data_IF_230375250871
#
_entry.id   IF_230375250871
#
_cell.length_a   1.000
_cell.length_b   1.000
_cell.length_c   1.000
_cell.angle_alpha   90.00
_cell.angle_beta   90.00
_cell.angle_gamma   90.00
#
_symmetry.space_group_name_H-M   'P 1'
#
loop_
_entity.id
_entity.type
_entity.pdbx_description
1 polymer ?
#
# COMPACT_ATOMS: atom_id res chain seq x y z
N UNK A 1 -4.29 -17.94 20.98
CA UNK A 1 -4.44 -17.71 22.56
C UNK A 1 -5.17 -18.11 23.55
N UNK A 2 -4.96 -18.19 24.66
CA UNK A 2 -5.60 -18.97 25.45
C UNK A 2 -6.75 -17.82 26.30
N UNK A 3 -8.12 -17.96 26.36
CA UNK A 3 -8.98 -17.20 27.06
C UNK A 3 -8.33 -16.24 28.22
N UNK A 4 -7.65 -16.84 29.01
CA UNK A 4 -7.06 -16.20 30.10
C UNK A 4 -5.93 -15.28 29.47
N UNK A 5 -5.36 -15.30 28.46
CA UNK A 5 -4.05 -14.29 27.95
C UNK A 5 -5.30 -13.25 27.22
N UNK A 6 -6.60 -13.30 26.64
CA UNK A 6 -7.27 -12.57 26.07
C UNK A 6 -7.90 -11.88 26.95
N UNK A 7 -8.70 -12.26 28.03
CA UNK A 7 -8.96 -11.70 29.32
C UNK A 7 -7.77 -10.64 30.03
N UNK A 8 -6.47 -11.04 30.24
CA UNK A 8 -5.56 -9.80 30.61
C UNK A 8 -5.19 -9.32 29.31
N UNK A 9 -4.88 -9.27 28.25
CA UNK A 9 -4.97 -8.30 26.84
C UNK A 9 -5.84 -7.16 26.77
N UNK A 10 -7.13 -7.59 27.46
CA UNK A 10 -8.86 -6.98 27.21
C UNK A 10 -8.21 -5.98 28.52
N UNK A 11 -8.03 -6.63 29.39
CA UNK A 11 -7.94 -5.99 31.21
C UNK A 11 -6.76 -4.39 30.89
N UNK A 12 -5.65 -5.02 30.01
CA UNK A 12 -4.76 -3.59 30.00
C UNK A 12 -4.92 -2.89 28.75
N UNK A 13 -5.79 -3.36 27.82
CA UNK A 13 -5.78 -2.17 26.70
C UNK A 13 -7.09 -2.70 26.53
N UNK A 14 -8.30 -1.91 26.78
CA UNK A 14 -9.91 -2.21 26.49
C UNK A 14 -10.50 -1.86 25.04
N UNK A 15 -9.58 -1.14 24.09
CA UNK A 15 -9.96 -1.24 23.00
C UNK A 15 -9.82 -2.51 22.60
N UNK A 16 -8.65 -3.34 22.53
CA UNK A 16 -9.05 -5.11 22.46
C UNK A 16 -10.32 -5.20 22.08
N UNK A 17 -11.49 -5.06 23.69
CA UNK A 17 -12.56 -5.38 23.32
C UNK A 17 -13.93 -5.16 22.11
N UNK A 18 -13.60 -3.41 21.39
CA UNK A 18 -13.77 -3.23 20.08
C UNK A 18 -13.85 -4.04 19.46
N UNK A 19 -12.07 -4.40 19.02
CA UNK A 19 -11.59 -4.70 18.04
C UNK A 19 -12.20 -6.56 17.41
N UNK A 20 -12.30 -7.24 19.11
CA UNK A 20 -13.02 -8.40 19.06
C UNK A 20 -14.73 -8.36 18.24
N UNK A 21 -15.34 -7.60 19.20
CA UNK A 21 -16.77 -7.38 18.56
C UNK A 21 -16.97 -6.62 17.49
N UNK A 22 -15.52 -6.34 16.75
CA UNK A 22 -16.09 -6.19 15.48
C UNK A 22 -16.85 -4.86 15.20
N UNK A 23 -16.38 -3.84 16.11
CA UNK A 23 -16.83 -2.75 15.77
C UNK A 23 -16.01 -1.53 15.21
N UNK A 24 -16.08 -0.57 14.42
CA UNK A 24 -15.73 0.21 13.75
C UNK A 24 -15.21 1.42 14.98
N UNK A 25 -14.10 1.62 15.32
CA UNK A 25 -13.27 1.81 15.78
C UNK A 25 -12.47 2.97 15.38
N UNK A 26 -12.24 4.30 16.24
CA UNK A 26 -10.97 5.29 16.34
C UNK A 26 -10.23 5.47 17.04
N UNK A 27 -8.80 5.24 17.34
CA UNK A 27 -7.72 5.72 18.37
C UNK A 27 -6.59 6.69 17.65
N UNK A 28 -6.63 7.64 18.39
CA UNK A 28 -5.78 8.68 18.02
C UNK A 28 -4.45 8.02 19.30
N UNK A 29 -3.36 8.43 18.26
CA UNK A 29 -2.68 7.47 18.83
C UNK A 29 -1.36 8.63 19.81
N UNK A 30 -1.31 8.37 21.33
CA UNK A 30 -1.08 9.51 22.48
C UNK A 30 0.75 9.41 22.41
N UNK A 31 1.16 8.46 21.66
CA UNK A 31 2.49 8.52 20.97
C UNK A 31 3.20 8.82 20.21
N UNK A 32 2.32 9.79 19.67
CA UNK A 32 2.98 10.69 18.23
C UNK A 32 4.02 11.60 19.04
N UNK A 33 5.16 11.98 18.04
CA UNK A 33 6.25 12.89 18.17
C UNK A 33 6.10 13.24 17.01
N UNK A 34 7.25 14.84 17.15
CA UNK A 34 7.66 15.70 16.17
C UNK A 34 8.37 14.40 15.26
N UNK A 35 8.27 15.01 13.67
CA UNK A 35 9.26 14.23 13.42
C UNK A 35 10.93 14.67 13.14
N UNK A 36 11.33 15.36 14.03
CA UNK A 36 12.61 15.29 14.89
C UNK A 36 13.17 14.45 15.82
N UNK A 37 12.18 14.15 16.67
CA UNK A 37 12.36 12.79 17.43
C UNK A 37 11.95 11.66 17.25
N UNK A 38 10.63 11.27 16.16
CA UNK A 38 10.74 10.22 15.69
C UNK A 38 11.46 9.34 14.53
N UNK A 39 11.85 10.64 14.21
CA UNK A 39 12.91 9.88 12.37
C UNK A 39 13.65 9.02 12.96
N UNK A 40 15.20 9.17 14.22
CA UNK A 40 15.60 8.23 14.44
C UNK A 40 15.58 6.80 14.42
N UNK A 41 13.98 6.56 15.26
CA UNK A 41 13.85 4.81 15.06
C UNK A 41 12.85 4.32 13.83
N UNK A 42 12.79 5.23 12.82
CA UNK A 42 12.60 4.41 11.34
C UNK A 42 13.65 3.92 11.00
N UNK A 43 15.23 4.18 11.37
CA UNK A 43 16.09 3.53 10.65
C UNK A 43 16.69 3.49 9.31
N UNK A 44 15.94 4.50 8.60
CA UNK A 44 16.06 5.11 7.55
C UNK A 44 16.17 6.28 7.34
N UNK A 45 16.52 7.26 6.31
CA UNK A 45 16.98 8.33 6.08
C UNK A 45 16.27 9.43 4.66
N UNK A 46 16.27 10.43 4.71
CA UNK A 46 16.08 11.13 3.42
C UNK A 46 16.96 10.70 2.75
N UNK A 47 18.33 10.36 3.03
CA UNK A 47 19.37 9.74 1.67
C UNK A 47 19.06 8.71 1.25
N UNK A 48 18.65 7.86 1.85
CA UNK A 48 17.56 6.22 1.31
C UNK A 48 16.46 6.53 0.55
N UNK A 49 15.75 7.56 0.85
CA UNK A 49 14.56 7.84 -0.17
C UNK A 49 15.27 8.47 -1.35
N UNK A 50 16.14 9.15 -1.35
CA UNK A 50 16.91 10.29 -2.55
C UNK A 50 17.16 9.10 -3.42
N UNK A 51 17.88 8.21 -3.29
CA UNK A 51 18.35 7.14 -3.42
C UNK A 51 17.39 6.30 -4.37
N UNK A 52 16.14 6.10 -3.43
CA UNK A 52 15.20 5.24 -4.54
C UNK A 52 14.72 6.46 -5.68
N UNK A 53 14.71 7.33 -5.16
CA UNK A 53 14.05 8.30 -6.33
C UNK A 53 15.12 8.75 -7.49
N UNK A 54 16.66 8.61 -7.08
CA UNK A 54 17.53 8.17 -8.61
C UNK A 54 17.06 7.09 -9.06
N UNK A 55 17.33 6.40 -8.30
CA UNK A 55 16.91 4.98 -8.99
C UNK A 55 15.76 4.68 -10.09
N UNK A 56 14.60 4.98 -9.68
CA UNK A 56 13.25 5.12 -10.56
C UNK A 56 13.91 5.73 -11.92
N UNK A 57 14.52 6.88 -11.15
CA UNK A 57 15.16 8.77 -12.70
C UNK A 57 15.99 7.36 -13.87
N UNK A 58 16.47 6.30 -13.42
CA UNK A 58 17.43 5.92 -13.99
C UNK A 58 16.70 4.87 -15.04
N UNK A 59 15.92 4.17 -14.36
CA UNK A 59 14.80 3.33 -14.66
C UNK A 59 14.10 3.96 -16.00
N UNK A 60 13.45 5.15 -16.25
CA UNK A 60 12.78 5.95 -16.51
C UNK A 60 12.55 5.53 -18.06
N UNK A 61 13.96 5.88 -18.74
CA UNK A 61 14.06 5.70 -20.27
C UNK A 61 13.45 3.92 -20.43
N UNK A 62 13.85 3.33 -19.68
CA UNK A 62 13.34 1.79 -19.76
C UNK A 62 12.16 2.05 -19.36
N UNK A 63 11.74 2.12 -18.63
CA UNK A 63 9.91 1.86 -18.62
C UNK A 63 9.10 2.43 -19.88
N UNK A 64 9.31 3.64 -20.50
CA UNK A 64 9.04 4.68 -21.22
C UNK A 64 8.89 3.75 -22.71
N UNK A 65 9.66 2.99 -22.27
CA UNK A 65 9.78 2.09 -23.88
C UNK A 65 9.13 0.49 -23.00
N UNK A 66 9.42 -0.60 -22.66
CA UNK A 66 8.87 -1.36 -21.99
C UNK A 66 7.34 -0.99 -21.66
N UNK A 67 7.15 0.08 -21.02
CA UNK A 67 5.54 -0.25 -20.70
C UNK A 67 4.87 1.24 -21.50
N UNK A 68 4.17 1.15 -22.85
CA UNK A 68 3.80 2.04 -23.66
C UNK A 68 2.77 3.44 -22.78
N UNK A 69 2.38 2.85 -22.12
CA UNK A 69 1.24 3.67 -21.09
C UNK A 69 1.99 4.82 -20.20
N UNK A 70 3.31 4.54 -19.99
CA UNK A 70 4.25 5.10 -19.14
C UNK A 70 5.08 6.31 -20.28
N UNK A 71 4.83 6.55 -21.35
CA UNK A 71 5.65 6.98 -22.34
C UNK A 71 5.33 8.09 -22.36
N UNK A 72 4.13 9.09 -22.11
CA UNK A 72 3.88 10.18 -21.78
C UNK A 72 4.29 11.14 -20.75
N UNK A 73 4.72 10.24 -19.54
CA UNK A 73 5.17 10.84 -18.41
C UNK A 73 6.82 10.42 -18.53
N UNK A 74 7.39 9.82 -19.63
CA UNK A 74 8.62 9.64 -20.07
C UNK A 74 9.31 8.23 -18.69
N UNK A 75 8.87 7.87 -18.83
CA UNK A 75 8.82 6.76 -17.65
C UNK A 75 8.77 6.88 -16.11
N UNK A 76 7.67 7.99 -16.03
CA UNK A 76 7.32 8.35 -14.48
C UNK A 76 5.94 7.54 -14.37
N UNK A 77 6.29 6.51 -13.20
CA UNK A 77 4.99 5.69 -13.04
C UNK A 77 4.75 6.92 -11.93
N UNK A 78 3.54 7.58 -12.11
CA UNK A 78 2.58 8.46 -10.63
C UNK A 78 1.30 8.81 -11.47
N UNK A 79 0.45 9.00 -10.26
CA UNK A 79 -1.08 9.23 -10.42
C UNK A 79 -1.26 10.72 -9.77
N UNK A 80 -2.79 10.80 -10.65
CA UNK A 80 -3.39 12.33 -10.86
C UNK A 80 -3.57 12.17 -9.40
N UNK A 81 -3.64 13.78 -8.81
CA UNK A 81 -4.22 13.91 -7.46
C UNK A 81 -5.13 15.14 -8.28
N UNK A 82 -6.40 15.02 -7.56
CA UNK A 82 -7.99 15.38 -7.88
C UNK A 82 -8.63 15.92 -6.42
N UNK A 83 -9.10 17.06 -6.77
CA UNK A 83 -10.55 17.07 -5.89
C UNK A 83 -11.66 16.32 -5.84
N UNK A 84 -12.33 16.04 -4.78
CA UNK A 84 -13.81 15.10 -4.93
C UNK A 84 -14.77 15.79 -4.32
N UNK A 85 -15.18 17.12 -4.68
CA UNK A 85 -15.93 17.96 -3.63
C UNK A 85 -17.67 17.85 -3.69
N UNK A 86 -18.05 16.63 -4.88
CA UNK A 86 -19.13 16.15 -4.80
C UNK A 86 -19.48 14.68 -3.65
N UNK A 87 -18.24 14.04 -3.73
CA UNK A 87 -18.06 12.95 -2.73
C UNK A 87 -17.82 13.75 -1.42
N UNK A 88 -17.47 15.00 -1.06
CA UNK A 88 -17.22 15.47 0.42
C UNK A 88 -18.94 15.66 0.79
N UNK A 89 -19.33 16.46 -0.04
CA UNK A 89 -20.61 16.60 -0.49
C UNK A 89 -21.73 15.27 0.48
N UNK A 90 -21.64 14.03 -0.59
CA UNK A 90 -22.14 13.56 -0.30
C UNK A 90 -21.73 12.43 0.93
N UNK A 91 -20.63 12.59 1.74
CA UNK A 91 -20.00 12.16 3.05
C UNK A 91 -20.75 13.11 4.23
N UNK A 92 -20.73 14.30 3.61
CA UNK A 92 -22.05 15.35 4.58
C UNK A 92 -22.97 15.24 5.17
N UNK A 93 -23.67 14.59 3.81
CA UNK A 93 -25.20 14.39 3.80
C UNK A 93 -25.13 12.85 4.56
N UNK A 94 -24.53 12.48 4.43
CA UNK A 94 -25.09 10.62 4.88
C UNK A 94 -24.55 10.37 6.04
N UNK A 95 -23.68 11.51 6.52
CA UNK A 95 -22.94 11.28 8.09
C UNK A 95 -23.83 12.09 8.85
N UNK A 96 -24.62 13.48 8.13
CA UNK A 96 -24.81 14.70 8.85
C UNK A 96 -24.10 15.68 10.08
N UNK A 97 -22.45 15.25 9.22
CA UNK A 97 -21.17 16.21 10.11
C UNK A 97 -20.40 16.97 8.76
N UNK A 98 -19.98 18.27 9.27
CA UNK A 98 -19.45 18.88 8.11
C UNK A 98 -17.97 18.35 7.92
N UNK A 99 -17.18 18.09 7.36
CA UNK A 99 -15.94 18.23 7.00
C UNK A 99 -15.44 19.51 6.26
N UNK A 100 -14.76 20.05 7.32
CA UNK A 100 -14.10 21.47 7.00
C UNK A 100 -12.69 20.89 5.48
N UNK A 101 -12.72 22.48 5.43
CA UNK A 101 -11.58 22.05 3.59
C UNK A 101 -11.91 21.50 2.68
N UNK A 102 -10.93 20.93 1.97
CA UNK A 102 -11.10 20.51 0.93
C UNK A 102 -10.66 18.80 0.58
N UNK A 103 -11.29 18.12 0.45
CA UNK A 103 -11.24 16.50 -0.06
C UNK A 103 -10.60 16.33 -1.34
N UNK A 104 -9.39 15.99 -1.42
CA UNK A 104 -8.54 14.98 -2.42
C UNK A 104 -8.73 13.69 -2.24
N UNK A 105 -8.26 13.35 -3.61
CA UNK A 105 -8.15 11.87 -4.20
C UNK A 105 -6.84 11.51 -4.42
N UNK A 106 -6.03 10.82 -3.99
CA UNK A 106 -4.45 10.32 -4.71
C UNK A 106 -5.44 9.58 -5.38
N UNK A 107 -4.89 9.09 -6.85
CA UNK A 107 -5.35 8.04 -7.31
C UNK A 107 -4.56 6.71 -7.70
N UNK A 108 -3.73 6.35 -6.90
CA UNK A 108 -2.67 5.34 -6.68
C UNK A 108 -3.51 3.93 -7.60
N UNK A 109 -4.73 4.10 -7.29
CA UNK A 109 -5.69 3.14 -7.90
C UNK A 109 -5.43 2.96 -9.53
N UNK A 110 -5.11 4.04 -10.05
CA UNK A 110 -4.90 4.25 -11.53
C UNK A 110 -3.38 4.25 -12.23
N UNK A 111 -2.71 3.75 -11.38
CA UNK A 111 -0.91 3.84 -11.33
C UNK A 111 -1.15 3.27 -12.59
N UNK A 112 0.02 3.42 -13.71
CA UNK A 112 0.18 2.62 -14.99
C UNK A 112 1.01 0.79 -14.44
N UNK A 113 0.97 0.19 -15.43
CA UNK A 113 1.62 -1.21 -15.22
C UNK A 113 0.14 -2.14 -14.48
N UNK A 114 0.55 -1.93 -13.22
CA UNK A 114 -0.31 -2.81 -12.33
C UNK A 114 -1.66 -1.93 -11.52
N UNK A 115 -2.08 -0.77 -11.88
CA UNK A 115 -3.31 -0.24 -11.48
C UNK A 115 -3.82 -0.17 -10.15
N UNK A 116 -2.69 -0.21 -8.85
CA UNK A 116 -2.55 0.43 -7.69
C UNK A 116 -1.14 1.00 -7.18
N UNK A 117 -1.11 1.09 -6.23
CA UNK A 117 -0.43 1.77 -5.20
C UNK A 117 1.12 0.53 -4.85
N UNK A 118 0.51 -0.78 -5.45
CA UNK A 118 2.17 -1.45 -5.44
C UNK A 118 3.27 -1.06 -6.40
N UNK A 119 2.32 -0.55 -7.71
CA UNK A 119 3.19 -0.04 -8.68
C UNK A 119 4.34 0.71 -7.99
N UNK A 120 4.30 1.34 -7.64
CA UNK A 120 5.59 2.12 -6.12
C UNK A 120 6.52 1.21 -5.86
N UNK A 121 6.12 0.68 -4.60
CA UNK A 121 7.13 -0.52 -4.18
C UNK A 121 7.85 -1.67 -4.43
N UNK A 122 6.35 -2.64 -5.24
CA UNK A 122 6.76 -3.81 -5.67
C UNK A 122 7.28 -3.68 -7.34
N UNK A 123 7.45 -2.66 -7.70
CA UNK A 123 7.97 -2.32 -8.99
C UNK A 123 9.27 -2.01 -9.01
N UNK A 124 9.40 -1.06 -7.39
CA UNK A 124 10.64 -0.49 -7.34
C UNK A 124 11.48 -1.65 -7.09
N UNK A 125 11.35 -2.69 -6.16
CA UNK A 125 12.05 -3.72 -5.59
C UNK A 125 12.81 -4.62 -6.53
N UNK A 126 11.85 -5.01 -7.62
CA UNK A 126 12.10 -5.81 -8.58
C UNK A 126 13.07 -4.91 -9.08
N UNK A 127 13.15 -3.52 -9.91
CA UNK A 127 14.31 -3.02 -10.53
C UNK A 127 15.63 -2.89 -9.67
N UNK A 128 15.17 -2.37 -8.52
CA UNK A 128 17.06 -2.10 -7.49
C UNK A 128 17.32 -3.61 -7.38
N UNK A 129 16.58 -5.31 -7.61
CA UNK A 129 17.34 -6.47 -7.56
C UNK A 129 18.12 -6.74 -8.98
N UNK A 130 17.11 -6.13 -10.10
CA UNK A 130 17.69 -6.12 -11.05
C UNK A 130 18.93 -5.14 -11.40
N UNK A 131 18.98 -3.97 -11.36
CA UNK A 131 20.30 -3.08 -10.98
C UNK A 131 20.95 -4.00 -10.39
N UNK A 132 21.46 -4.40 -9.37
CA UNK A 132 21.95 -5.20 -8.41
C UNK A 132 22.74 -6.11 -9.46
N UNK A 133 21.98 -7.31 -9.78
CA UNK A 133 22.21 -8.28 -10.76
C UNK A 133 23.15 -8.13 -12.17
N UNK A 134 22.37 -7.11 -12.83
CA UNK A 134 23.41 -6.25 -13.45
C UNK A 134 24.96 -5.35 -13.43
N UNK A 135 24.36 -4.84 -12.63
CA UNK A 135 25.92 -3.72 -12.22
C UNK A 135 26.77 -4.77 -11.50
N UNK A 136 26.31 -5.97 -10.42
CA UNK A 136 26.91 -6.75 -10.34
C UNK A 136 27.85 -7.76 -11.74
N UNK A 137 26.96 -8.32 -12.72
CA UNK A 137 27.92 -8.86 -13.52
C UNK A 137 28.60 -8.18 -14.51
N UNK A 138 28.82 -6.80 -14.57
CA UNK A 138 29.41 -5.87 -15.08
C UNK A 138 28.59 -5.68 -16.70
N UNK A 139 27.52 -6.11 -16.50
CA UNK A 139 26.72 -5.77 -17.72
C UNK A 139 26.10 -4.57 -17.89
N UNK A 140 25.88 -3.59 -16.39
CA UNK A 140 25.69 -2.37 -16.37
C UNK A 140 26.09 -1.71 -16.06
N UNK A 141 26.50 -0.17 -16.44
CA UNK A 141 27.22 0.95 -15.35
C UNK A 141 25.60 1.90 -14.82
N UNK A 142 25.90 2.68 -13.70
CA UNK A 142 24.91 3.90 -13.75
C UNK A 142 24.49 4.98 -14.79
N UNK A 143 25.52 5.04 -15.57
CA UNK A 143 26.10 6.25 -16.23
C UNK A 143 25.35 5.59 -17.30
N UNK A 144 24.87 4.03 -17.52
CA UNK A 144 24.57 3.87 -18.92
C UNK A 144 22.92 4.39 -19.09
N UNK A 145 22.23 4.59 -20.23
CA UNK A 145 20.68 5.13 -20.53
C UNK A 145 20.50 3.46 -20.27
N UNK A 146 19.03 3.42 -19.52
CA UNK A 146 19.01 1.78 -19.26
C UNK A 146 17.83 1.58 -20.25
N UNK A 147 17.59 2.10 -21.26
CA UNK A 147 16.90 1.44 -22.48
C UNK A 147 17.63 0.29 -22.98
N UNK A 148 19.02 0.04 -22.42
CA UNK A 148 19.60 -1.07 -22.82
C UNK A 148 18.96 -2.23 -22.54
N UNK A 149 18.31 -1.98 -21.11
CA UNK A 149 18.03 -3.70 -20.83
C UNK A 149 16.93 -3.89 -21.54
N UNK A 150 16.42 -3.57 -22.28
CA UNK A 150 15.27 -3.83 -23.50
C UNK A 150 16.21 -4.75 -24.77
N UNK A 151 17.11 -5.04 -25.18
CA UNK A 151 18.39 -5.84 -25.66
C UNK A 151 18.38 -7.24 -25.48
N UNK A 152 18.22 -8.07 -25.73
CA UNK A 152 17.93 -9.97 -25.87
C UNK A 152 19.19 -10.31 -24.87
N UNK A 153 20.55 -9.97 -24.67
CA UNK A 153 20.90 -9.88 -23.95
C UNK A 153 20.58 -10.30 -22.13
N UNK A 154 20.01 -8.86 -21.86
CA UNK A 154 19.42 -8.59 -20.73
C UNK A 154 18.60 -9.77 -20.66
N UNK A 155 17.89 -9.80 -21.04
CA UNK A 155 16.46 -10.97 -21.12
C UNK A 155 17.13 -12.37 -20.96
N UNK A 156 18.12 -12.88 -21.83
CA UNK A 156 18.80 -13.96 -21.85
C UNK A 156 19.59 -13.64 -20.50
N UNK A 157 19.94 -12.46 -19.49
CA UNK A 157 21.01 -12.90 -18.50
C UNK A 157 20.07 -13.19 -17.22
N UNK A 158 18.69 -12.47 -17.52
CA UNK A 158 17.72 -12.26 -16.07
C UNK A 158 17.04 -13.70 -16.08
N UNK A 159 16.66 -14.25 -16.92
CA UNK A 159 16.39 -15.55 -17.00
C UNK A 159 16.68 -16.52 -16.25
N UNK A 160 18.50 -16.94 -16.02
CA UNK A 160 18.79 -17.46 -15.29
C UNK A 160 18.36 -17.14 -14.02
N UNK A 161 17.85 -16.22 -13.42
CA UNK A 161 17.15 -15.56 -12.23
C UNK A 161 15.70 -15.91 -12.16
N UNK A 162 15.17 -15.86 -10.74
CA UNK A 162 14.04 -15.75 -10.76
C UNK A 162 13.44 -15.00 -9.08
N UNK A 163 12.36 -14.65 -9.15
CA UNK A 163 11.75 -13.79 -8.09
C UNK A 163 10.46 -14.68 -7.41
N UNK A 164 10.30 -14.75 -6.41
CA UNK A 164 9.08 -15.17 -5.89
C UNK A 164 8.34 -14.01 -5.05
N UNK A 165 7.17 -14.42 -4.63
CA UNK A 165 6.45 -13.48 -4.00
C UNK A 165 5.08 -13.98 -3.21
N UNK A 166 4.88 -14.16 -1.63
CA UNK A 166 3.43 -14.10 -1.51
C UNK A 166 2.64 -13.06 -1.36
N UNK A 167 1.32 -13.04 -1.82
CA UNK A 167 0.56 -11.90 -2.13
C UNK A 167 -1.07 -12.29 -2.58
N UNK A 168 -1.50 -11.41 -1.44
CA UNK A 168 -2.99 -11.54 -1.71
C UNK A 168 -3.92 -10.72 -2.73
N UNK A 169 -2.90 -9.83 -4.22
CA UNK A 169 -3.38 -9.78 -5.43
C UNK A 169 -2.77 -8.67 -5.91
N UNK A 170 -2.56 -7.28 -5.74
CA UNK A 170 -2.11 -6.53 -6.11
C UNK A 170 -0.58 -6.58 -6.27
N UNK A 171 -0.05 -6.74 -4.96
CA UNK A 171 1.38 -6.93 -4.82
C UNK A 171 1.69 -7.74 -5.93
N UNK A 172 1.17 -8.84 -6.02
CA UNK A 172 1.84 -10.04 -7.10
C UNK A 172 1.73 -9.22 -8.28
N UNK A 173 0.21 -8.46 -8.64
CA UNK A 173 0.35 -8.08 -9.88
C UNK A 173 1.55 -7.14 -10.23
N UNK A 174 2.18 -6.45 -9.47
CA UNK A 174 2.84 -5.37 -9.93
C UNK A 174 4.64 -6.39 -9.93
N UNK A 175 4.12 -6.88 -9.21
CA UNK A 175 6.14 -7.87 -9.20
C UNK A 175 6.13 -8.47 -10.48
N UNK A 176 4.97 -9.18 -10.71
CA UNK A 176 4.78 -10.62 -11.45
C UNK A 176 5.12 -9.74 -12.50
N UNK A 177 4.18 -8.88 -13.18
CA UNK A 177 3.74 -8.18 -14.53
C UNK A 177 5.33 -7.22 -14.74
N UNK A 178 6.18 -7.01 -13.68
CA UNK A 178 7.80 -5.90 -13.48
C UNK A 178 8.57 -7.01 -14.11
N UNK A 179 8.33 -8.52 -12.97
CA UNK A 179 9.63 -9.39 -13.23
C UNK A 179 9.67 -10.42 -14.58
N UNK A 180 8.39 -10.59 -15.21
CA UNK A 180 8.20 -11.24 -16.26
C UNK A 180 8.77 -10.31 -17.68
N UNK A 181 8.34 -8.98 -17.66
CA UNK A 181 8.53 -8.18 -18.69
C UNK A 181 10.36 -7.66 -18.75
N UNK A 182 10.87 -7.88 -17.71
CA UNK A 182 12.44 -7.58 -17.63
C UNK A 182 13.11 -9.06 -17.75
N UNK A 183 12.41 -10.30 -17.66
CA UNK A 183 12.82 -11.30 -17.97
C UNK A 183 13.48 -12.27 -16.80
N UNK A 184 13.09 -11.99 -15.37
CA UNK A 184 12.88 -13.05 -14.30
C UNK A 184 12.20 -13.95 -15.03
N UNK A 185 12.24 -15.50 -14.27
CA UNK A 185 11.06 -16.38 -14.02
C UNK A 185 10.42 -16.01 -12.92
N UNK A 186 9.22 -16.14 -13.15
CA UNK A 186 8.35 -15.36 -11.22
C UNK A 186 7.25 -16.17 -10.68
N UNK A 187 7.24 -15.99 -9.71
CA UNK A 187 6.37 -16.69 -9.10
C UNK A 187 5.27 -16.68 -7.85
N UNK A 188 4.31 -16.44 -7.48
CA UNK A 188 3.27 -15.43 -7.10
C UNK A 188 2.45 -16.82 -5.92
N UNK A 189 2.68 -16.33 -4.80
CA UNK A 189 2.44 -17.55 -3.90
C UNK A 189 0.93 -16.99 -3.03
N UNK A 190 -0.02 -17.58 -3.54
CA UNK A 190 -1.72 -16.74 -3.43
C UNK A 190 -2.45 -17.40 -2.20
N UNK A 191 -2.85 -17.24 -1.39
CA UNK A 191 -4.58 -17.98 -1.02
C UNK A 191 -5.37 -18.56 -1.95
N UNK A 192 -6.13 -19.32 -2.11
CA UNK A 192 -7.20 -20.02 -3.13
C UNK A 192 -8.63 -19.18 -3.47
N UNK A 193 -8.63 -17.92 -2.00
CA UNK A 193 -9.53 -17.33 -2.09
C UNK A 193 -9.37 -15.91 -2.23
N UNK A 194 -8.03 -15.23 -3.10
CA UNK A 194 -7.62 -14.33 -3.78
C UNK A 194 -8.22 -14.33 -5.72
N UNK A 195 -8.73 -12.73 -5.69
CA UNK A 195 -9.33 -12.78 -6.73
C UNK A 195 -8.94 -13.52 -8.38
N UNK A 196 -10.05 -14.29 -8.72
CA UNK A 196 -9.60 -14.88 -9.75
C UNK A 196 -9.26 -14.44 -11.34
N UNK A 197 -9.48 -12.99 -11.55
CA UNK A 197 -9.46 -12.28 -12.27
C UNK A 197 -7.84 -11.66 -12.14
N UNK A 198 -6.93 -11.50 -10.77
CA UNK A 198 -6.08 -11.42 -10.57
C UNK A 198 -4.64 -12.49 -11.10
N UNK A 199 -5.30 -14.07 -10.76
CA UNK A 199 -4.41 -14.76 -11.08
C UNK A 199 -4.30 -15.02 -12.46
N UNK A 200 -5.43 -15.11 -13.34
CA UNK A 200 -5.93 -15.01 -14.77
C UNK A 200 -4.88 -14.32 -15.46
N UNK A 201 -4.89 -12.66 -14.90
CA UNK A 201 -3.95 -11.52 -15.07
C UNK A 201 -2.60 -12.06 -15.24
N UNK A 202 -2.52 -12.54 -14.29
CA UNK A 202 -0.71 -13.03 -13.88
C UNK A 202 -0.35 -14.06 -15.18
N UNK A 203 -1.00 -14.65 -14.41
CA UNK A 203 -0.90 -16.05 -15.96
C UNK A 203 -0.68 -15.79 -17.49
N UNK A 204 -1.59 -14.96 -17.70
CA UNK A 204 -1.65 -14.07 -19.05
C UNK A 204 -0.14 -13.69 -19.23
N UNK A 205 0.66 -13.16 -18.28
CA UNK A 205 2.11 -12.26 -18.26
C UNK A 205 2.83 -13.67 -18.66
N UNK A 206 3.01 -14.90 -18.03
CA UNK A 206 3.84 -15.89 -17.96
C UNK A 206 4.13 -16.16 -16.75
N UNK A 207 3.42 -15.34 -15.46
CA UNK A 207 3.63 -15.74 -14.11
C UNK A 207 3.12 -17.56 -13.93
N UNK A 208 3.87 -17.95 -13.13
CA UNK A 208 3.61 -18.85 -12.55
C UNK A 208 2.77 -18.76 -10.97
N UNK A 209 1.24 -19.43 -11.37
CA UNK A 209 0.76 -19.09 -9.58
C UNK A 209 0.36 -20.65 -8.92
N UNK A 210 0.73 -20.12 -7.55
CA UNK A 210 0.42 -21.10 -6.94
C UNK A 210 -0.22 -20.55 -5.98
N UNK A 211 -1.24 -21.64 -5.82
CA UNK A 211 -2.29 -21.50 -4.72
C UNK A 211 -2.76 -22.61 -3.76
N UNK A 212 -3.06 -21.51 -2.53
CA UNK A 212 -2.49 -22.34 -1.47
C UNK A 212 -4.54 -21.87 -0.53
N UNK A 213 -4.89 -23.39 0.09
CA UNK A 213 -6.23 -23.30 0.67
C UNK A 213 -6.45 -22.88 1.81
N UNK A 214 -5.32 -21.84 2.49
CA UNK A 214 -5.24 -21.69 3.97
C UNK A 214 -5.15 -19.66 3.20
N UNK A 215 -4.86 -19.20 4.37
CA UNK A 215 -4.52 -17.63 4.41
C UNK A 215 -3.22 -16.96 3.66
N UNK A 216 -3.47 -16.01 3.32
CA UNK A 216 -1.96 -15.37 2.91
C UNK A 216 -0.73 -15.28 3.65
N UNK A 217 -0.71 -15.27 5.25
CA UNK A 217 0.57 -15.74 5.66
C UNK A 217 1.24 -17.12 5.48
N UNK A 218 0.10 -17.86 5.40
CA UNK A 218 0.94 -19.88 4.98
C UNK A 218 1.35 -19.26 3.65
N UNK A 219 0.78 -18.72 2.13
CA UNK A 219 1.03 -18.97 1.53
C UNK A 219 2.33 -17.66 1.16
N UNK A 220 2.97 -16.50 2.08
CA UNK A 220 3.88 -15.87 2.30
C UNK A 220 4.92 -16.93 2.91
N UNK A 221 4.66 -17.92 3.97
CA UNK A 221 5.54 -18.78 4.70
C UNK A 221 6.00 -19.86 3.46
N UNK A 222 5.08 -20.21 2.70
CA UNK A 222 5.44 -21.36 1.68
C UNK A 222 6.02 -20.95 0.62
N UNK A 223 6.10 -19.56 0.16
CA UNK A 223 6.59 -19.14 -1.00
C UNK A 223 8.24 -18.76 -0.49
N UNK A 224 8.29 -18.37 1.05
CA UNK A 224 9.91 -18.03 1.16
C UNK A 224 10.55 -19.35 1.53
N UNK A 225 10.33 -20.40 1.91
CA UNK A 225 10.53 -21.54 2.06
C UNK A 225 10.91 -22.22 1.00
N UNK A 226 10.34 -22.10 -0.45
CA UNK A 226 10.43 -22.62 -1.66
C UNK A 226 11.92 -21.92 -2.36
N UNK A 227 11.64 -20.46 -2.18
CA UNK A 227 12.99 -19.75 -2.64
C UNK A 227 14.31 -19.97 -1.85
N UNK A 228 14.31 -20.17 -0.39
CA UNK A 228 15.13 -20.83 0.37
C UNK A 228 15.91 -22.14 -0.44
N UNK A 229 15.49 -22.83 -0.88
CA UNK A 229 16.10 -23.79 -1.34
C UNK A 229 16.89 -23.49 -3.19
N UNK A 230 16.34 -22.49 -3.40
CA UNK A 230 17.18 -22.03 -5.21
C UNK A 230 18.10 -20.64 -4.90
N UNK A 231 19.55 -20.91 -5.01
CA UNK A 231 20.23 -19.36 -4.48
C UNK A 231 19.90 -18.00 -5.79
N UNK A 232 19.64 -18.73 -6.86
CA UNK A 232 19.21 -17.83 -7.95
C UNK A 232 17.74 -17.31 -8.04
N UNK A 233 17.25 -17.53 -6.69
CA UNK A 233 15.38 -17.03 -6.46
C UNK A 233 15.80 -16.05 -5.61
N UNK A 234 14.74 -15.09 -5.25
CA UNK A 234 15.26 -13.33 -4.72
C UNK A 234 13.50 -13.78 -3.96
N UNK A 235 13.42 -13.49 -2.66
CA UNK A 235 12.35 -13.69 -2.45
C UNK A 235 11.99 -12.51 -2.24
N UNK A 236 10.77 -11.94 -2.47
CA UNK A 236 10.36 -10.62 -1.89
C UNK A 236 9.47 -10.84 -0.80
N UNK A 237 9.94 -9.90 0.42
CA UNK A 237 9.40 -9.88 1.56
C UNK A 237 8.71 -8.81 2.10
N UNK A 238 7.12 -9.03 1.69
CA UNK A 238 5.98 -7.95 2.21
C UNK A 238 6.29 -7.36 3.25
N UNK A 239 6.23 -8.30 4.41
CA UNK A 239 6.47 -8.03 5.89
C UNK A 239 7.27 -7.45 6.06
N UNK A 240 8.88 -7.13 5.54
CA UNK A 240 10.02 -6.69 6.23
C UNK A 240 10.61 -6.17 5.49
N UNK A 241 10.59 -6.26 4.01
CA UNK A 241 11.39 -5.39 3.01
C UNK A 241 11.22 -3.93 3.14
N UNK A 242 12.65 -3.23 3.59
CA UNK A 242 12.97 -1.67 3.28
C UNK A 242 13.00 -1.45 1.98
N UNK A 243 13.20 -1.84 1.15
CA UNK A 243 13.13 -1.75 -0.27
C UNK A 243 12.11 -1.42 -0.64
N UNK A 244 11.01 -2.48 -0.64
CA UNK A 244 9.23 -1.73 -1.08
C UNK A 244 9.21 -0.67 -0.23
N UNK A 245 9.36 -0.49 0.90
CA UNK A 245 9.17 0.79 1.94
C UNK A 245 9.62 1.84 1.37
N UNK A 246 11.21 1.96 0.91
CA UNK A 246 11.45 3.08 -0.01
C UNK A 246 10.78 3.19 -1.25
N UNK A 247 10.67 2.12 -1.76
CA UNK A 247 10.00 2.78 -2.76
C UNK A 247 8.50 3.16 -2.93
N UNK A 248 7.56 3.13 -2.04
CA UNK A 248 6.72 3.62 -1.45
C UNK A 248 6.74 5.20 -1.11
N UNK A 249 7.78 5.04 -0.26
CA UNK A 249 8.23 6.58 0.49
C UNK A 249 8.72 7.73 -0.54
N UNK A 250 8.88 7.19 -1.53
CA UNK A 250 9.44 8.56 -3.01
C UNK A 250 7.94 9.14 -3.34
N UNK A 251 6.83 8.69 -2.83
CA UNK A 251 5.43 9.74 -3.07
C UNK A 251 5.43 11.03 -2.71
N UNK A 252 5.94 10.97 -1.19
CA UNK A 252 6.13 12.14 -0.44
C UNK A 252 6.24 13.28 -0.82
N UNK A 253 7.73 13.17 -2.02
CA UNK A 253 8.21 14.69 -2.73
C UNK A 253 7.20 14.63 -3.93
N UNK A 254 6.80 13.84 -4.85
CA UNK A 254 6.08 13.42 -5.69
C UNK A 254 4.74 14.29 -5.44
N UNK A 255 4.09 13.96 -4.26
CA UNK A 255 2.76 14.82 -3.70
C UNK A 255 3.37 15.92 -3.40
N UNK A 256 3.91 16.39 -2.86
CA UNK A 256 4.71 18.38 -2.63
C UNK A 256 4.75 18.88 -4.08
N UNK A 257 5.62 18.07 -5.28
CA UNK A 257 5.89 18.89 -6.03
C UNK A 257 4.12 18.94 -7.02
N UNK A 258 3.20 18.09 -6.64
CA UNK A 258 2.03 18.35 -6.81
C UNK A 258 1.07 19.75 -6.34
N UNK A 259 1.52 19.34 -5.02
CA UNK A 259 0.87 20.34 -4.25
C UNK A 259 1.22 21.39 -4.72
N UNK A 260 2.85 21.73 -5.31
CA UNK A 260 3.13 23.15 -5.57
C UNK A 260 2.32 23.69 -6.82
N UNK A 261 2.60 22.53 -8.25
CA UNK A 261 2.02 22.80 -9.76
C UNK A 261 0.36 22.80 -9.13
N UNK A 262 -0.27 22.62 -8.21
CA UNK A 262 -1.97 23.08 -7.89
C UNK A 262 -1.88 24.24 -7.30
N UNK A 263 -1.00 24.79 -6.66
CA UNK A 263 -0.77 25.96 -5.64
C UNK A 263 -1.53 25.84 -4.56
N UNK A 264 -1.39 24.50 -4.34
CA UNK A 264 -1.85 23.92 -2.68
C UNK A 264 -1.15 24.27 -1.65
N UNK A 265 -1.40 24.65 -0.29
CA UNK A 265 -0.19 25.29 0.47
C UNK A 265 -0.38 24.34 1.66
N UNK A 266 0.66 23.77 2.41
CA UNK A 266 0.53 22.75 3.57
C UNK A 266 1.65 23.04 4.57
N UNK A 267 1.04 24.05 5.89
CA UNK A 267 1.80 24.59 6.71
C UNK A 267 0.66 24.51 7.77
N UNK A 268 1.39 24.73 9.03
CA UNK A 268 0.78 25.16 9.93
C UNK A 268 -1.00 25.52 10.31
N UNK A 269 -1.27 26.95 9.29
CA UNK A 269 -2.68 27.06 9.16
C UNK A 269 -3.18 26.26 8.07
N UNK A 270 -2.72 25.13 7.46
CA UNK A 270 -3.02 24.63 6.43
C UNK A 270 -2.62 23.19 6.17
N UNK A 271 -3.05 22.52 7.38
CA UNK A 271 -1.96 20.84 7.94
C UNK A 271 -3.17 20.36 6.04
N UNK A 272 -2.07 18.74 6.52
CA UNK A 272 -2.87 17.86 5.38
C UNK A 272 -2.86 17.09 6.42
N UNK A 273 -4.20 16.33 5.74
CA UNK A 273 -4.56 15.24 6.91
C UNK A 273 -4.69 14.08 5.74
N UNK A 274 -3.97 12.90 5.95
CA UNK A 274 -3.82 11.90 5.29
C UNK A 274 -4.38 10.23 5.11
N UNK A 275 -4.97 10.09 5.08
CA UNK A 275 -5.83 8.63 5.21
C UNK A 275 -5.25 7.18 4.01
N UNK A 276 -5.14 6.60 5.06
CA UNK A 276 -4.34 5.31 4.06
C UNK A 276 -4.90 4.04 4.72
N UNK A 277 -5.13 3.48 3.19
CA UNK A 277 -5.65 1.39 3.24
C UNK A 277 -4.42 0.81 3.97
N UNK A 278 -4.39 0.02 5.34
CA UNK A 278 -3.60 -0.60 5.56
C UNK A 278 -3.99 -1.89 5.79
N UNK A 279 -2.69 -3.07 5.30
CA UNK A 279 -3.24 -4.28 5.01
C UNK A 279 -1.33 -4.44 6.14
N UNK A 280 -0.67 -5.21 5.32
CA UNK A 280 0.61 -5.64 6.25
C UNK A 280 1.44 -4.19 6.80
N UNK A 281 1.30 -3.17 6.13
CA UNK A 281 1.80 -2.10 6.29
C UNK A 281 3.17 -1.29 5.83
N UNK A 282 3.69 -1.74 4.89
CA UNK A 282 4.71 -1.87 3.93
C UNK A 282 4.10 -0.55 2.74
N UNK A 283 3.12 -0.76 2.31
CA UNK A 283 2.54 0.35 0.86
C UNK A 283 2.34 2.02 2.23
N UNK A 284 1.33 1.40 3.14
CA UNK A 284 1.08 2.90 3.42
C UNK A 284 2.10 3.53 4.73
N UNK A 285 2.71 2.89 5.33
CA UNK A 285 3.98 2.87 6.14
C UNK A 285 4.94 3.84 5.01
N UNK A 286 6.12 3.65 4.08
CA UNK A 286 6.23 3.75 3.24
C UNK A 286 5.94 5.58 2.71
N UNK A 287 4.64 5.33 2.38
CA UNK A 287 4.26 6.70 1.69
C UNK A 287 3.77 7.63 3.08
N UNK A 288 3.70 7.71 4.41
CA UNK A 288 3.44 7.98 5.59
C UNK A 288 4.95 8.45 5.80
N UNK A 289 6.39 7.66 5.65
CA UNK A 289 7.29 8.32 5.55
C UNK A 289 7.83 8.97 4.30
N UNK A 290 7.50 9.12 3.51
CA UNK A 290 7.85 9.91 2.57
C UNK A 290 7.01 11.55 3.16
N UNK A 291 6.21 11.22 2.95
CA UNK A 291 4.87 12.37 3.59
C UNK A 291 5.39 13.28 4.43
N UNK A 292 5.89 12.79 5.94
CA UNK A 292 6.95 13.49 7.38
C UNK A 292 7.72 13.90 6.93
N UNK A 293 9.01 13.53 5.56
CA UNK A 293 10.01 13.63 5.26
C UNK A 293 9.99 15.27 4.04
N UNK A 294 8.33 15.07 3.84
CA UNK A 294 8.30 16.51 2.18
C UNK A 294 7.75 17.47 3.51
N UNK A 295 7.00 16.89 4.24
CA UNK A 295 5.81 18.22 5.09
C UNK A 295 6.01 18.44 6.21
N UNK A 296 6.85 17.87 7.20
CA UNK A 296 7.32 17.82 8.13
C UNK A 296 6.18 17.55 9.20
N UNK A 297 6.14 17.89 10.08
CA UNK A 297 5.06 17.96 11.13
C UNK A 297 3.83 18.78 10.52
N UNK A 298 3.99 19.21 9.93
CA UNK A 298 2.48 19.60 9.20
C UNK A 298 1.35 18.62 8.31
N UNK A 299 1.82 17.19 8.52
CA UNK A 299 0.83 16.53 7.88
C UNK A 299 0.76 15.16 9.06
N UNK A 300 -0.48 15.00 8.56
CA UNK A 300 -1.36 13.70 9.58
C UNK A 300 -1.29 12.75 8.87
N UNK A 301 -0.83 11.66 9.07
CA UNK A 301 -1.19 10.36 8.41
C UNK A 301 -2.12 9.19 10.00
N UNK A 302 -3.72 8.98 8.81
CA UNK A 302 -3.90 7.74 9.86
C UNK A 302 -3.98 6.27 9.21
N UNK A 303 -3.90 5.50 9.61
CA UNK A 303 -4.34 3.94 8.67
C UNK A 303 -5.66 3.62 8.90
N UNK A 304 -5.78 3.15 8.28
CA UNK A 304 -7.73 2.64 7.67
C UNK A 304 -7.16 1.46 7.45
N UNK A 305 -8.20 -0.03 8.28
CA UNK A 305 -8.35 -0.88 8.59
C UNK A 305 -9.85 -1.43 8.58
N UNK A 306 -10.03 -2.72 8.11
CA UNK A 306 -11.32 -3.83 7.69
C UNK A 306 -11.41 -3.92 9.50
N UNK A 307 -12.35 -3.65 9.63
CA UNK A 307 -13.30 -4.72 11.18
C UNK A 307 -12.40 -6.26 11.43
N UNK A 308 -12.60 -6.84 10.23
CA UNK A 308 -11.86 -8.09 10.24
C UNK A 308 -10.13 -8.56 9.83
N UNK A 309 -9.97 -7.65 9.88
CA UNK A 309 -8.52 -7.25 9.80
C UNK A 309 -7.53 -6.06 10.33
N UNK A 310 -7.70 -5.76 11.51
CA UNK A 310 -7.22 -4.22 12.31
C UNK A 310 -5.36 -5.12 12.79
N UNK A 311 -4.90 -5.61 12.23
CA UNK A 311 -3.79 -6.18 12.67
C UNK A 311 -2.77 -5.07 13.06
N UNK A 312 -2.69 -3.98 12.25
CA UNK A 312 -1.24 -3.11 12.29
C UNK A 312 -2.11 -1.96 13.63
N UNK A 313 -3.26 -1.90 13.72
CA UNK A 313 -4.13 -1.08 14.76
C UNK A 313 -3.32 -2.18 16.38
N UNK A 314 -3.96 -2.95 16.44
CA UNK A 314 -3.57 -4.24 17.02
C UNK A 314 -2.34 -3.75 17.70
N UNK A 315 -1.46 -4.29 16.75
CA UNK A 315 -0.06 -4.58 17.01
C UNK A 315 0.60 -3.46 17.75
N UNK A 316 -0.03 -2.20 17.20
CA UNK A 316 0.64 -0.73 17.43
C UNK A 316 0.33 -0.28 19.03
N UNK A 317 -1.15 -0.62 18.99
CA UNK A 317 -1.89 0.13 19.82
C UNK A 317 -1.23 -1.03 21.49
N UNK A 318 -1.51 -2.25 21.17
CA UNK A 318 -0.71 -3.38 22.33
C UNK A 318 0.87 -3.20 22.51
N UNK A 319 1.39 -2.55 21.83
CA UNK A 319 2.66 -2.65 21.52
C UNK A 319 3.42 -4.07 21.17
N UNK A 320 2.69 -4.74 20.51
CA UNK A 320 3.17 -6.40 20.20
C UNK A 320 3.48 -6.64 19.02
N UNK A 321 2.94 -5.71 17.95
CA UNK A 321 3.59 -5.56 16.85
C UNK A 321 3.11 -6.81 16.11
N UNK A 322 4.41 -7.63 15.59
CA UNK A 322 4.06 -9.03 14.88
C UNK A 322 4.09 -10.48 15.81
N UNK A 323 4.25 -9.75 17.18
CA UNK A 323 3.96 -10.87 18.58
C UNK A 323 2.48 -11.60 18.27
N UNK A 324 1.75 -10.72 17.95
CA UNK A 324 -0.02 -11.12 17.49
C UNK A 324 -0.18 -10.86 16.45
N UNK A 325 -1.51 -12.11 15.80
CA UNK A 325 -2.10 -11.84 14.89
C UNK A 325 -3.60 -11.76 15.21
N UNK A 326 -4.60 -10.82 14.36
CA UNK A 326 -5.76 -11.18 14.56
C UNK A 326 -6.93 -11.92 14.88
N UNK A 327 -6.60 -13.70 13.82
CA UNK A 327 -6.96 -15.14 14.65
C UNK A 327 -6.90 -15.47 16.08
N UNK A 328 -5.43 -15.02 16.84
CA UNK A 328 -5.36 -14.88 18.48
C UNK A 328 -6.39 -14.36 18.90
N UNK A 329 -6.94 -13.41 18.59
CA UNK A 329 -8.43 -13.05 19.29
C UNK A 329 -9.70 -13.69 18.76
N UNK A 330 -9.43 -14.44 17.95
CA UNK A 330 -10.51 -15.26 17.17
C UNK A 330 -11.75 -14.28 16.10
N UNK A 331 -11.04 -13.33 15.76
CA UNK A 331 -10.89 -12.45 14.51
C UNK A 331 -10.44 -13.17 13.14
N UNK A 332 -11.61 -13.58 11.74
CA UNK A 332 -11.36 -14.39 11.09
C UNK A 332 -10.84 -13.89 10.54
N UNK A 333 -10.48 -12.81 10.28
CA UNK A 333 -9.22 -12.19 9.03
C UNK A 333 -9.94 -12.08 7.40
N UNK A 334 -11.72 -12.11 7.28
CA UNK A 334 -12.37 -12.37 5.94
C UNK A 334 -13.38 -11.22 5.99
N UNK A 335 -12.57 -10.42 4.81
CA UNK A 335 -12.97 -8.88 3.95
C UNK A 335 -13.07 -8.96 2.65
N UNK A 336 -13.63 -8.05 2.14
CA UNK A 336 -13.96 -8.23 0.91
C UNK A 336 -12.96 -6.87 0.13
N UNK A 337 -12.31 -6.35 1.35
CA UNK A 337 -10.88 -5.73 1.46
C UNK A 337 -9.88 -6.47 0.87
N UNK A 338 -9.83 -7.63 -0.50
CA UNK A 338 -8.83 -8.25 -0.47
C UNK A 338 -7.34 -7.78 -0.19
N UNK A 339 -6.96 -6.81 -0.90
CA UNK A 339 -5.84 -6.03 -0.69
C UNK A 339 -5.26 -5.88 1.17
N UNK A 340 -6.09 -5.69 2.18
CA UNK A 340 -6.07 -5.93 3.40
C UNK A 340 -6.49 -6.73 4.08
N UNK A 341 -6.65 -8.03 3.74
CA UNK A 341 -6.80 -9.21 4.37
C UNK A 341 -5.68 -9.58 4.66
N UNK A 342 -4.91 -9.28 5.74
CA UNK A 342 -3.96 -9.29 6.71
C UNK A 342 -3.91 -9.58 8.38
N UNK A 343 -3.62 -10.70 8.51
CA UNK A 343 -3.72 -11.22 10.17
C UNK A 343 -2.78 -10.60 11.25
N UNK A 344 -1.62 -10.64 10.34
CA UNK A 344 -0.29 -10.09 11.06
C UNK A 344 0.66 -9.12 10.25
N UNK A 345 0.35 -7.78 11.34
CA UNK A 345 1.31 -6.64 11.16
C UNK A 345 2.73 -6.92 10.34
N UNK A 346 3.14 -6.48 9.50
CA UNK A 346 4.67 -6.10 9.82
C UNK A 346 5.63 -5.56 10.95
N UNK A 347 5.99 -6.17 11.41
CA UNK A 347 6.98 -5.79 12.89
C UNK A 347 7.98 -4.70 12.70
N UNK A 348 8.50 -4.83 11.50
CA UNK A 348 9.52 -3.44 10.88
C UNK A 348 8.68 -2.08 10.95
N UNK A 349 7.57 -2.20 10.55
CA UNK A 349 6.52 -0.90 9.79
C UNK A 349 6.17 -0.10 11.19
N UNK A 350 4.96 -1.18 11.62
CA UNK A 350 4.72 -0.86 13.58
C UNK A 350 6.00 -0.01 14.54
N UNK A 351 6.97 -0.66 14.36
CA UNK A 351 8.07 -0.39 15.16
C UNK A 351 8.92 0.85 14.87
N UNK A 352 8.93 0.96 13.52
CA UNK A 352 9.66 2.30 12.85
C UNK A 352 8.85 3.52 12.45
N UNK A 353 7.16 3.43 12.84
CA UNK A 353 6.17 4.36 12.16
C UNK A 353 5.47 5.10 13.74
N UNK A 354 5.44 3.95 14.48
CA UNK A 354 4.61 4.16 15.71
C UNK A 354 4.69 5.48 16.12
N UNK A 355 5.54 6.23 16.36
CA UNK A 355 5.62 7.34 16.97
C UNK A 355 5.82 8.77 15.53
N UNK A 356 5.17 8.44 14.68
CA UNK A 356 5.06 9.24 13.26
C UNK A 356 3.68 9.08 12.97
N UNK A 357 3.32 7.92 13.26
CA UNK A 357 1.29 7.86 12.52
C UNK A 357 0.31 8.63 13.69
N UNK A 358 -0.58 9.25 13.38
CA UNK A 358 -1.46 9.96 13.80
C UNK A 358 -2.57 9.54 14.64
N UNK A 359 -2.65 8.39 14.20
CA UNK A 359 -4.01 7.72 14.68
C UNK A 359 -4.25 6.28 13.53
N UNK A 360 -5.41 5.42 13.82
CA UNK A 360 -5.86 4.68 13.65
C UNK A 360 -7.28 4.61 13.42
N UNK A 361 -8.31 3.88 12.36
CA UNK A 361 -8.98 3.20 12.44
C UNK A 361 -9.83 1.98 11.95
N UNK A 362 -10.73 1.38 12.21
CA UNK A 362 -11.35 0.81 11.22
C UNK A 362 -12.85 1.10 11.11
N UNK A 363 -13.21 -0.14 9.53
CA UNK A 363 -14.58 0.27 9.46
C UNK A 363 -14.76 -1.12 8.64
N UNK A 364 -16.21 -1.52 8.44
CA UNK A 364 -16.84 -2.40 7.93
C UNK A 364 -16.68 -2.56 6.43
N UNK A 365 -16.69 -3.58 6.17
CA UNK A 365 -16.67 -3.80 4.14
C UNK A 365 -18.49 -3.17 3.55
N UNK A 366 -19.49 -3.40 4.49
CA UNK A 366 -20.45 -2.20 4.31
C UNK A 366 -20.57 -1.28 4.32
N UNK A 367 -19.33 -0.53 5.13
CA UNK A 367 -18.93 1.05 4.66
C UNK A 367 -18.35 1.21 3.17
N UNK A 368 -17.10 0.36 3.34
CA UNK A 368 -16.18 0.86 2.23
C UNK A 368 -17.06 0.68 0.73
N UNK A 369 -18.24 -0.57 0.73
CA UNK A 369 -19.26 -1.04 -0.58
C UNK A 369 -19.85 0.31 -0.98
N UNK A 370 -20.43 1.19 0.25
CA UNK A 370 -21.59 2.19 0.59
C UNK A 370 -20.80 3.46 -0.40
N UNK A 371 -19.54 3.55 -0.08
CA UNK A 371 -18.70 4.48 -0.25
C UNK A 371 -17.77 4.32 -1.83
N UNK A 372 -18.20 2.89 -2.09
CA UNK A 372 -17.39 2.83 -3.40
C UNK A 372 -19.01 3.10 -4.63
N UNK A 373 -19.98 2.81 -3.99
CA UNK A 373 -20.61 3.12 -4.83
C UNK A 373 -21.56 4.78 -4.91
N UNK A 374 -21.18 5.56 -4.08
CA UNK A 374 -21.40 6.58 -4.01
C UNK A 374 -20.47 7.52 -4.61
N UNK A 375 -18.98 7.26 -3.98
CA UNK A 375 -17.99 7.79 -5.33
C UNK A 375 -18.37 7.64 -6.91
N UNK A 376 -18.89 6.34 -7.29
CA UNK A 376 -18.74 5.84 -8.52
C UNK A 376 -19.73 7.29 -9.40
N UNK A 377 -20.92 7.16 -8.65
CA UNK A 377 -22.27 7.79 -8.67
C UNK A 377 -21.87 9.45 -8.20
N UNK A 378 -20.90 9.86 -8.00
CA UNK A 378 -20.66 11.71 -7.46
C UNK A 378 -19.64 11.92 -8.54
N UNK A 379 -18.73 11.36 -8.98
CA UNK A 379 -17.51 12.07 -9.22
C UNK A 379 -16.87 10.66 -10.39
N UNK A 380 -17.42 9.60 -10.64
CA UNK A 380 -17.84 8.82 -11.74
C UNK A 380 -16.12 7.87 -11.77
N UNK A 381 -15.87 7.77 -10.25
CA UNK A 381 -14.38 7.34 -9.98
C UNK A 381 -14.96 5.88 -9.71
N UNK A 382 -14.42 4.58 -10.29
CA UNK A 382 -14.48 3.04 -9.53
C UNK A 382 -12.99 2.45 -9.12
N UNK A 383 -14.07 2.13 -7.72
CA UNK A 383 -12.27 1.63 -7.13
C UNK A 383 -12.86 0.00 -6.78
N UNK A 384 -12.10 -0.37 -6.07
CA UNK A 384 -11.65 -1.59 -5.83
C UNK A 384 -12.44 -1.41 -4.20
N UNK A 385 -12.79 -2.34 -3.23
CA UNK A 385 -13.23 -2.27 -1.77
C UNK A 385 -12.17 -1.60 -0.84
N UNK A 386 -10.92 -2.11 -1.14
CA UNK A 386 -9.84 -1.79 -0.28
C UNK A 386 -9.37 -0.12 -0.38
N UNK A 387 -9.55 -0.05 -1.55
CA UNK A 387 -9.52 1.20 -2.03
C UNK A 387 -10.34 2.57 -1.04
N UNK A 388 -11.34 2.36 -0.49
CA UNK A 388 -12.38 3.32 0.04
C UNK A 388 -12.14 3.23 1.59
N UNK A 389 -11.30 2.54 1.87
CA UNK A 389 -10.71 2.40 3.62
C UNK A 389 -10.36 3.86 3.92
N UNK A 390 -9.61 4.68 3.06
CA UNK A 390 -9.28 5.96 3.68
C UNK A 390 -10.55 7.19 3.99
N UNK A 391 -11.65 6.64 2.91
CA UNK A 391 -12.57 7.81 2.34
C UNK A 391 -13.54 7.78 3.75
N UNK A 392 -13.42 7.05 4.72
CA UNK A 392 -14.14 7.21 5.78
C UNK A 392 -12.94 8.08 6.97
N UNK A 393 -11.86 8.50 6.71
CA UNK A 393 -11.29 9.20 7.49
C UNK A 393 -11.63 10.85 8.13
N UNK A 394 -11.90 12.19 7.37
CA UNK A 394 -12.16 13.15 7.75
C UNK A 394 -13.56 12.69 8.42
N UNK A 395 -14.11 11.81 8.24
CA UNK A 395 -15.49 11.53 9.61
C UNK A 395 -15.14 11.24 10.98
N UNK A 396 -13.63 10.63 11.14
CA UNK A 396 -13.25 9.84 11.99
C UNK A 396 -12.44 10.94 13.04
N UNK A 397 -12.07 11.82 11.80
CA UNK A 397 -10.66 12.59 12.49
C UNK A 397 -11.33 14.22 12.66
N UNK A 398 -10.95 14.85 14.15
CA UNK A 398 -11.27 16.41 14.12
C UNK A 398 -9.98 16.95 13.78
N UNK A 399 -9.95 17.17 12.17
CA UNK A 399 -9.18 18.65 11.91
C UNK A 399 -9.18 19.83 12.50
N UNK A 400 -7.74 20.61 12.45
CA UNK A 400 -7.73 21.75 12.90
C UNK A 400 -7.46 23.06 11.94
N UNK A 401 -8.03 24.08 12.07
CA UNK A 401 -8.18 25.26 11.02
C UNK A 401 -8.84 25.01 8.98
N UNK A 402 -7.74 25.07 8.38
CA UNK A 402 -8.27 25.38 7.33
C UNK A 402 -7.16 24.02 6.79
N UNK A 403 -7.95 22.30 6.58
CA UNK A 403 -7.46 21.12 6.85
C UNK A 403 -7.39 21.11 5.10
N UNK A 404 -6.43 20.18 3.95
CA UNK A 404 -6.45 19.53 3.31
C UNK A 404 -7.06 18.06 3.46
N UNK A 405 -7.81 17.17 3.02
CA UNK A 405 -7.99 15.77 3.44
C UNK A 405 -7.68 15.41 1.98
N UNK A 406 -6.59 14.37 2.67
CA UNK A 406 -6.31 13.34 1.38
C UNK A 406 -6.56 12.03 1.67
N UNK A 407 -7.71 11.72 1.18
CA UNK A 407 -7.58 10.09 0.37
C UNK A 407 -7.12 9.58 -0.56
N UNK A 408 -5.84 8.22 -0.16
CA UNK A 408 -5.19 7.23 -0.56
C UNK A 408 -5.98 6.08 -1.45
N UNK A 409 -6.69 6.44 -2.51
CA UNK A 409 -6.89 5.60 -3.71
C UNK A 409 -6.04 4.46 -3.76
N UNK A 410 -6.19 2.82 -3.34
CA UNK A 410 -4.69 2.35 -3.55
C UNK A 410 -4.85 1.26 -4.56
N UNK A 411 -6.31 0.93 -4.82
CA UNK A 411 -6.53 0.18 -6.19
C UNK A 411 -7.97 0.26 -6.80
N UNK A 412 -7.88 -0.70 -8.20
CA UNK A 412 -9.03 -0.90 -8.65
C UNK A 412 -9.13 -0.36 -10.72
N UNK A 413 -7.85 0.32 -11.03
CA UNK A 413 -8.21 0.87 -11.97
C UNK A 413 -7.86 -0.59 -13.18
N UNK A 414 -7.70 -1.43 -12.83
CA UNK A 414 -7.87 -2.79 -13.53
C UNK A 414 -8.66 -3.66 -13.30
N UNK A 415 -9.76 -3.56 -12.12
CA UNK A 415 -10.83 -4.59 -12.41
C UNK A 415 -11.76 -4.43 -13.31
N UNK A 416 -12.19 -5.85 -13.98
CA UNK A 416 -13.04 -6.02 -15.12
C UNK A 416 -14.37 -5.78 -14.50
N UNK A 417 -15.21 -4.94 -15.64
CA UNK A 417 -16.53 -4.55 -15.83
C UNK A 417 -17.58 -5.56 -14.76
N UNK A 418 -17.30 -6.87 -15.14
CA UNK A 418 -18.20 -7.82 -14.43
C UNK A 418 -18.28 -7.71 -12.61
N UNK A 419 -16.80 -7.73 -12.10
CA UNK A 419 -16.53 -7.29 -11.15
C UNK A 419 -17.07 -6.00 -10.53
N UNK A 420 -16.33 -5.23 -11.20
CA UNK A 420 -17.24 -3.76 -11.13
C UNK A 420 -18.60 -3.86 -10.63
N UNK A 421 -18.94 -4.41 -11.09
CA UNK A 421 -21.08 -4.30 -11.21
C UNK A 421 -21.09 -4.95 -10.09
N UNK A 422 -20.69 -6.51 -9.77
CA UNK A 422 -20.69 -7.03 -8.54
C UNK A 422 -20.48 -6.09 -7.27
N UNK A 423 -19.58 -5.79 -7.02
CA UNK A 423 -19.28 -4.51 -6.09
C UNK A 423 -20.09 -3.35 -6.15
N UNK A 424 -20.48 -2.83 -7.10
CA UNK A 424 -21.41 -1.38 -7.35
C UNK A 424 -22.93 -2.27 -6.69
N UNK A 425 -23.41 -3.46 -6.89
CA UNK A 425 -24.51 -4.05 -6.67
C UNK A 425 -24.18 -3.89 -4.55
N UNK A 426 -23.19 -4.23 -4.38
CA UNK A 426 -23.58 -4.42 -2.77
C UNK A 426 -23.62 -2.88 -2.13
N UNK A 427 -23.05 -2.16 -2.52
CA UNK A 427 -23.86 -0.70 -1.78
C UNK A 427 -24.71 -0.28 -2.13
N UNK A 428 -25.01 0.60 -0.78
CA UNK A 428 -26.87 0.98 -0.60
C UNK A 428 -26.73 2.25 -1.15
#
# INVERSE_FOLDING_TARGET
MENATITTLTAQFPLVEDLIALKETTWLNPRTTTLAEGLPYVGLTKADVDDAHARLKRFAPYLAKAFPETAATGGIIESDLVAIPAMQARLEKESGKAIPGTLLLKKDSHLPISGSIKARGGIYEVLTHAEKLALDAGLLSLEDDYSVLLEPRFKDFFSQYSIAVGSTGNLGMSIGIMSARIGFKVTVHMSADAREWKKAKLRSHGVIVVEYEQDYGVAVEQGRKAAESDPNCFFIDDENSRTLFLGYAVAGERLKAQFAEQGRVVDADHPLYVYLPCGVGGGPGGVAFGLKLAFGDNVHCFFAEPTHSPCMLLGVYTGLHDEIAVQDLGIDNVTAADGLAVGRASGFVGRAMERLLDGFYTLSDQSMYDMLGWLAQEEGIRLEPSALAGMAGPLRVQADANPTHLVWATGGGMVPEDEMAKYLAKGK
#
